data_IF_645825609970
#
_entry.id   IF_645825609970
#
_cell.length_a   1.000
_cell.length_b   1.000
_cell.length_c   1.000
_cell.angle_alpha   90.00
_cell.angle_beta   90.00
_cell.angle_gamma   90.00
#
_symmetry.space_group_name_H-M   'P 1'
#
loop_
_entity.id
_entity.type
_entity.pdbx_description
1 polymer ?
#
# COMPACT_ATOMS: atom_id res chain seq x y z
N UNK A 1 14.28 20.29 5.48
CA UNK A 1 14.48 19.19 5.40
C UNK A 1 13.99 17.33 6.36
N UNK A 2 14.02 17.49 7.46
CA UNK A 2 13.33 16.60 8.45
C UNK A 2 11.58 17.25 8.29
N UNK A 3 11.54 18.21 8.81
CA UNK A 3 10.00 18.44 8.79
C UNK A 3 9.20 18.38 7.33
N UNK A 4 10.44 19.26 6.53
CA UNK A 4 9.73 18.88 5.14
C UNK A 4 9.57 17.39 4.26
N UNK A 5 10.15 16.24 5.03
CA UNK A 5 9.74 14.84 4.89
C UNK A 5 8.81 14.73 5.66
N UNK A 6 8.42 15.06 6.91
CA UNK A 6 7.32 14.76 7.60
C UNK A 6 6.21 15.14 6.55
N UNK A 7 6.27 16.26 6.72
CA UNK A 7 5.25 17.15 5.81
C UNK A 7 4.96 16.31 4.39
N UNK A 8 5.84 16.06 3.41
CA UNK A 8 5.40 14.84 2.75
C UNK A 8 5.13 13.85 2.94
N UNK A 9 5.38 13.17 3.77
CA UNK A 9 4.57 11.48 4.28
C UNK A 9 3.16 11.97 4.74
N UNK A 10 2.94 12.88 5.31
CA UNK A 10 1.70 13.18 5.93
C UNK A 10 0.96 13.88 4.61
N UNK A 11 1.01 14.42 3.49
CA UNK A 11 0.62 14.53 2.12
C UNK A 11 0.45 12.90 1.51
N UNK A 12 1.29 12.50 1.76
CA UNK A 12 0.87 10.87 1.45
C UNK A 12 -0.40 9.73 1.91
N UNK A 13 -0.70 10.28 2.46
CA UNK A 13 -1.48 9.55 3.49
C UNK A 13 -3.02 9.32 3.02
N UNK A 14 -3.29 8.30 2.84
CA UNK A 14 -4.24 7.34 2.68
C UNK A 14 -5.78 8.92 2.78
N UNK A 15 -5.89 9.54 4.04
CA UNK A 15 -6.69 9.94 4.40
C UNK A 15 -6.78 11.48 2.97
N UNK A 16 -5.69 11.43 2.66
CA UNK A 16 -5.55 12.49 1.87
C UNK A 16 -5.72 12.48 0.08
N UNK A 17 -5.85 11.48 -0.25
CA UNK A 17 -5.78 10.71 -1.74
C UNK A 17 -7.00 9.76 -1.84
N UNK A 18 -7.67 9.03 -0.87
CA UNK A 18 -8.37 8.38 -0.87
C UNK A 18 -9.38 8.96 -1.43
N UNK A 19 -10.18 9.76 -0.52
CA UNK A 19 -11.36 10.87 -1.09
C UNK A 19 -11.41 11.25 -2.04
N UNK A 20 -10.46 11.85 -3.23
CA UNK A 20 -10.45 12.05 -3.97
C UNK A 20 -10.57 11.14 -4.76
N UNK A 21 -10.01 9.78 -5.23
CA UNK A 21 -10.61 9.06 -5.92
C UNK A 21 -10.83 7.89 -5.91
N UNK A 22 -11.70 7.44 -4.59
CA UNK A 22 -12.69 6.88 -4.46
C UNK A 22 -13.99 6.54 -5.04
N UNK A 23 -14.51 7.98 -5.61
CA UNK A 23 -15.28 7.94 -6.72
C UNK A 23 -14.74 7.81 -8.55
N UNK A 24 -13.47 7.56 -8.43
CA UNK A 24 -12.46 7.80 -10.40
C UNK A 24 -13.09 5.94 -10.46
N UNK A 25 -13.89 6.14 -11.62
CA UNK A 25 -14.09 5.09 -12.34
C UNK A 25 -12.49 4.00 -12.80
N UNK A 26 -11.96 3.51 -11.51
CA UNK A 26 -10.78 2.50 -12.22
C UNK A 26 -10.98 1.58 -11.12
N UNK A 27 -10.27 0.14 -11.69
CA UNK A 27 -10.84 -0.95 -10.72
C UNK A 27 -9.79 -0.68 -9.38
N UNK A 28 -10.40 -0.36 -8.57
CA UNK A 28 -9.46 -0.57 -7.01
C UNK A 28 -10.70 -1.06 -5.86
N UNK A 29 -9.99 -1.59 -4.97
CA UNK A 29 -10.64 -2.92 -4.05
C UNK A 29 -11.41 -1.87 -3.12
N UNK A 30 -12.39 -2.45 -2.72
CA UNK A 30 -13.13 -2.23 -1.53
C UNK A 30 -12.44 -1.46 -0.13
N UNK A 31 -12.60 -0.30 0.16
CA UNK A 31 -11.84 0.03 1.23
C UNK A 31 -12.68 0.59 2.30
N UNK A 32 -12.15 0.51 3.70
CA UNK A 32 -13.06 1.07 4.61
C UNK A 32 -12.02 1.54 5.57
N UNK A 33 -12.25 2.59 6.22
CA UNK A 33 -11.08 3.22 6.94
C UNK A 33 -11.97 3.75 8.52
N UNK A 34 -10.92 3.47 9.70
CA UNK A 34 -11.03 3.98 10.95
C UNK A 34 -10.32 4.96 11.19
N UNK A 35 -10.82 6.47 11.19
CA UNK A 35 -10.07 7.96 11.38
C UNK A 35 -9.77 7.18 12.98
N UNK A 36 -8.55 7.74 13.70
CA UNK A 36 -8.04 7.93 14.68
C UNK A 36 -7.76 9.17 15.43
N UNK A 37 -8.21 9.71 16.33
CA UNK A 37 -7.74 11.01 16.67
C UNK A 37 -6.14 11.22 17.52
N UNK A 38 -6.15 12.69 17.77
CA UNK A 38 -4.79 12.92 17.62
C UNK A 38 -3.72 12.09 18.81
N UNK A 39 -5.08 12.25 20.17
CA UNK A 39 -4.34 11.54 21.24
C UNK A 39 -4.95 9.57 21.01
N UNK A 40 -5.37 9.37 20.32
CA UNK A 40 -5.56 7.66 19.92
C UNK A 40 -4.42 7.40 19.34
N UNK A 41 -4.00 8.16 18.51
CA UNK A 41 -2.86 7.84 17.34
C UNK A 41 -1.26 7.68 17.99
N UNK A 42 -1.44 8.09 19.17
CA UNK A 42 -0.24 8.75 19.88
C UNK A 42 -0.42 7.89 21.47
N UNK A 43 -1.08 7.11 21.77
CA UNK A 43 -1.57 6.38 22.87
C UNK A 43 -0.37 5.35 23.15
N UNK A 44 -0.11 5.31 24.37
CA UNK A 44 1.07 4.83 24.84
C UNK A 44 2.41 5.05 24.03
N UNK A 45 3.15 5.55 25.37
CA UNK A 45 4.78 5.50 24.17
C UNK A 45 5.51 4.01 24.23
N UNK A 46 5.16 2.98 24.70
CA UNK A 46 5.40 1.97 24.83
C UNK A 46 4.22 0.82 23.52
N UNK A 47 3.18 0.63 23.84
CA UNK A 47 2.09 0.13 23.66
C UNK A 47 0.95 0.89 23.25
N UNK A 48 0.18 0.65 22.13
CA UNK A 48 -0.82 1.12 21.78
C UNK A 48 -1.86 1.16 22.67
N UNK A 49 -2.65 2.24 23.12
CA UNK A 49 -3.58 2.02 24.66
C UNK A 49 -4.94 0.70 24.27
N UNK A 50 -4.50 0.08 25.64
CA UNK A 50 -5.96 -1.68 25.04
C UNK A 50 -7.43 -0.88 24.67
N UNK A 51 -7.30 0.13 25.24
CA UNK A 51 -8.82 0.78 24.78
C UNK A 51 -8.88 1.60 23.45
N UNK A 52 -7.86 1.65 22.88
CA UNK A 52 -7.71 2.27 21.19
C UNK A 52 -7.86 0.68 20.59
N UNK A 53 -6.68 0.01 20.71
CA UNK A 53 -6.84 -1.37 20.41
C UNK A 53 -8.43 -1.80 20.43
N UNK A 54 -8.88 -2.05 21.16
CA UNK A 54 -10.64 -2.80 21.49
C UNK A 54 -11.76 -1.98 20.54
N UNK A 55 -11.56 -0.55 20.50
CA UNK A 55 -11.91 0.63 19.54
C UNK A 55 -12.05 -0.07 17.88
N UNK A 56 -10.89 -0.57 17.61
CA UNK A 56 -10.40 -0.71 16.47
C UNK A 56 -10.91 -2.21 15.91
N UNK A 57 -10.83 -3.11 16.71
CA UNK A 57 -11.41 -4.63 17.13
C UNK A 57 -12.58 -4.37 17.01
N UNK A 58 -13.64 -3.68 17.28
CA UNK A 58 -15.10 -3.94 17.75
C UNK A 58 -15.32 -3.23 16.49
N UNK A 59 -14.95 -2.22 15.75
CA UNK A 59 -14.86 -1.48 14.49
C UNK A 59 -14.42 -2.49 13.53
N UNK A 60 -13.76 -2.81 13.20
CA UNK A 60 -13.18 -4.03 12.35
C UNK A 60 -14.62 -5.75 12.57
N UNK A 61 -15.14 -6.29 13.31
CA UNK A 61 -16.12 -6.90 13.41
C UNK A 61 -17.21 -6.80 13.41
N UNK A 62 -17.64 -4.98 12.98
CA UNK A 62 -19.00 -4.52 12.34
C UNK A 62 -18.87 -4.59 11.03
N UNK A 63 -17.76 -4.87 10.23
CA UNK A 63 -17.41 -4.73 8.52
C UNK A 63 -17.94 -6.22 8.27
N UNK A 64 -18.33 -5.66 7.00
CA UNK A 64 -18.75 -7.04 6.49
C UNK A 64 -18.16 -7.43 4.82
N UNK A 65 -16.78 -7.83 4.88
CA UNK A 65 -15.50 -8.23 3.85
C UNK A 65 -15.75 -10.35 4.33
N UNK A 66 -15.26 -10.19 2.87
CA UNK A 66 -14.61 -11.39 2.56
C UNK A 66 -13.62 -12.02 2.96
N UNK A 67 -13.03 -12.70 3.49
CA UNK A 67 -11.44 -13.09 4.02
C UNK A 67 -10.78 -14.02 2.87
N UNK A 68 -9.48 -13.84 2.31
CA UNK A 68 -8.43 -13.20 3.28
C UNK A 68 -8.93 -11.43 3.19
N UNK A 69 -8.48 -10.16 4.33
CA UNK A 69 -8.37 -9.10 4.06
C UNK A 69 -7.23 -8.35 3.83
N UNK A 70 -6.87 -7.22 3.21
CA UNK A 70 -5.68 -6.54 3.39
C UNK A 70 -5.79 -4.92 4.32
N UNK A 71 -4.95 -5.37 5.69
CA UNK A 71 -4.97 -4.09 5.96
C UNK A 71 -4.13 -3.23 6.39
N UNK A 72 -4.23 -2.05 6.62
CA UNK A 72 -2.61 -1.42 6.35
C UNK A 72 -3.38 -0.11 7.47
N UNK A 73 -2.33 0.96 7.75
CA UNK A 73 -2.40 2.14 7.98
C UNK A 73 -2.92 3.29 7.19
N UNK A 74 -3.26 4.55 7.12
CA UNK A 74 -3.25 5.51 5.92
C UNK A 74 -1.69 5.99 5.66
N UNK A 75 -0.33 5.16 6.24
CA UNK A 75 0.75 5.76 5.79
C UNK A 75 1.48 4.21 4.70
N UNK A 76 1.47 2.98 5.77
CA UNK A 76 2.10 2.12 5.55
C UNK A 76 1.55 0.27 5.81
N UNK A 77 1.61 -0.38 4.74
CA UNK A 77 1.00 -1.75 5.18
C UNK A 77 1.91 -2.79 5.47
N UNK A 78 3.20 -2.65 6.30
CA UNK A 78 4.47 -3.24 6.50
C UNK A 78 4.41 -4.58 5.77
N UNK A 79 4.66 -4.50 4.48
CA UNK A 79 4.43 -6.17 3.30
C UNK A 79 6.05 -6.53 3.67
N UNK A 80 7.02 -6.20 4.19
CA UNK A 80 8.00 -6.90 4.62
C UNK A 80 7.84 -8.50 5.36
N UNK A 81 6.92 -8.04 6.31
CA UNK A 81 5.96 -9.75 6.96
C UNK A 81 4.62 -9.67 6.75
N UNK A 82 4.40 -10.02 5.38
CA UNK A 82 3.41 -10.45 4.59
C UNK A 82 2.25 -10.99 5.41
N UNK A 83 2.58 -12.33 5.88
CA UNK A 83 1.72 -13.22 6.00
C UNK A 83 1.19 -12.73 7.70
N UNK A 84 2.30 -12.14 8.60
CA UNK A 84 1.79 -11.69 10.18
C UNK A 84 1.64 -10.23 9.80
N UNK A 85 1.53 -9.86 9.31
CA UNK A 85 0.69 -8.54 8.96
C UNK A 85 -0.55 -7.65 8.27
N UNK A 86 -0.10 -7.35 6.91
CA UNK A 86 -0.94 -6.96 6.20
C UNK A 86 -2.09 -7.92 5.54
N UNK A 87 -1.87 -9.14 5.82
CA UNK A 87 -2.58 -10.61 5.14
C UNK A 87 -3.42 -10.99 6.16
N UNK A 88 -4.79 -10.58 6.72
CA UNK A 88 -5.20 -11.41 7.85
C UNK A 88 -6.67 -12.30 6.99
N UNK A 89 -6.53 -13.52 7.40
CA UNK A 89 -7.12 -14.78 6.80
C UNK A 89 -8.58 -15.20 7.41
N UNK A 90 -8.57 -14.96 8.59
CA UNK A 90 -10.01 -14.61 9.57
C UNK A 90 -10.16 -13.74 10.29
N UNK A 91 -11.21 -13.45 11.06
CA UNK A 91 -11.75 -12.19 12.08
C UNK A 91 -10.95 -12.46 12.90
N UNK A 92 -10.56 -13.70 13.52
CA UNK A 92 -9.74 -14.16 14.87
C UNK A 92 -8.27 -13.89 14.35
N UNK A 93 -8.00 -13.66 13.50
CA UNK A 93 -6.13 -13.89 13.44
C UNK A 93 -6.06 -11.56 13.12
N UNK A 94 -7.53 -11.20 12.78
CA UNK A 94 -7.57 -9.16 13.08
C UNK A 94 -6.04 -9.04 14.28
N UNK A 95 -6.68 -9.62 16.23
CA UNK A 95 -6.10 -8.61 16.47
C UNK A 95 -4.17 -8.82 16.52
N UNK A 96 -3.45 -10.05 16.41
CA UNK A 96 -1.99 -10.26 16.34
C UNK A 96 -1.61 -9.68 15.00
N UNK A 97 -2.42 -9.51 13.67
CA UNK A 97 -2.45 -8.65 12.72
C UNK A 97 -1.92 -6.89 13.02
N UNK A 98 -3.26 -6.60 13.33
CA UNK A 98 -3.09 -5.27 13.88
C UNK A 98 -1.98 -4.87 14.74
N UNK A 99 -1.74 -5.94 16.23
CA UNK A 99 -0.89 -5.48 16.44
C UNK A 99 0.95 -5.17 15.85
N UNK A 100 0.99 -6.36 15.08
CA UNK A 100 2.05 -6.30 14.41
C UNK A 100 2.42 -5.00 13.06
N UNK A 101 1.15 -4.64 12.57
CA UNK A 101 0.93 -3.82 11.42
C UNK A 101 1.40 -2.40 12.78
N UNK A 102 0.72 -2.19 14.00
CA UNK A 102 0.79 -0.63 14.97
C UNK A 102 2.37 -0.86 14.88
N UNK A 103 2.85 -2.22 15.82
CA UNK A 103 4.63 -2.32 16.20
C UNK A 103 5.68 -1.70 15.09
N UNK A 104 5.19 -2.26 13.68
CA UNK A 104 5.86 -2.50 12.40
C UNK A 104 5.79 -0.52 11.61
N UNK A 105 4.60 -0.16 11.58
CA UNK A 105 4.61 1.07 11.80
C UNK A 105 5.53 2.29 12.55
N UNK A 106 5.40 1.81 14.04
CA UNK A 106 6.08 2.49 15.06
C UNK A 106 7.50 1.91 15.00
N UNK A 107 7.97 1.28 13.92
CA UNK A 107 9.48 0.95 14.08
C UNK A 107 9.83 1.27 12.80
N UNK A 108 8.87 1.42 11.87
CA UNK A 108 9.26 2.63 10.69
C UNK A 108 9.27 3.85 10.50
N UNK A 109 8.50 4.03 12.35
CA UNK A 109 8.24 5.58 12.76
C UNK A 109 9.49 5.81 14.04
N UNK A 110 10.54 5.55 13.80
CA UNK A 110 11.53 5.75 14.44
C UNK A 110 12.03 7.47 14.80
N UNK A 111 11.16 8.24 13.62
CA UNK A 111 11.17 9.70 13.52
C UNK A 111 10.07 10.29 13.68
N UNK A 112 8.88 9.41 13.98
CA UNK A 112 7.66 10.35 14.34
C UNK A 112 6.11 11.11 13.74
N UNK A 113 5.96 10.75 12.54
CA UNK A 113 4.85 10.57 11.71
C UNK A 113 3.65 9.15 12.78
N UNK A 114 3.19 9.35 13.55
CA UNK A 114 1.92 8.70 13.92
C UNK A 114 0.53 8.50 13.02
N UNK A 115 0.68 7.64 12.47
CA UNK A 115 -0.69 6.92 11.34
C UNK A 115 -1.85 7.68 11.79
N UNK A 116 -2.87 7.97 11.29
CA UNK A 116 -4.14 8.60 11.98
C UNK A 116 -5.64 7.76 11.30
N UNK A 117 -5.26 6.35 10.69
CA UNK A 117 -6.00 5.83 10.56
C UNK A 117 -5.81 4.22 10.33
N UNK A 118 -7.05 3.51 10.80
CA UNK A 118 -6.60 1.97 10.07
C UNK A 118 -7.29 1.71 9.04
N UNK A 119 -7.00 1.03 7.75
CA UNK A 119 -7.49 0.76 6.66
C UNK A 119 -7.81 -1.06 6.61
N UNK A 120 -8.90 -1.30 6.06
CA UNK A 120 -9.58 -2.28 6.00
C UNK A 120 -9.51 -2.55 4.23
N UNK A 121 -9.07 -3.51 3.12
CA UNK A 121 -9.33 -3.31 1.98
C UNK A 121 -9.79 -4.94 1.70
N UNK A 122 -10.96 -4.93 0.78
CA UNK A 122 -10.93 -6.32 -0.06
C UNK A 122 -9.10 -7.06 -0.27
N UNK A 123 -8.74 -7.82 -0.49
CA UNK A 123 -7.68 -8.66 -0.70
C UNK A 123 -7.58 -8.98 -1.84
N UNK A 124 -7.05 -8.66 -3.24
CA UNK A 124 -6.94 -8.98 -4.51
C UNK A 124 -6.17 -10.13 -5.05
N UNK A 125 -6.50 -11.02 -5.24
CA UNK A 125 -5.67 -12.24 -5.90
C UNK A 125 -4.91 -11.77 -7.05
N UNK A 126 -3.74 -11.31 -6.28
CA UNK A 126 -2.57 -11.28 -7.79
C UNK A 126 -2.12 -12.12 -8.53
N UNK A 127 -1.51 -11.62 -9.59
CA UNK A 127 -0.76 -12.51 -11.07
C UNK A 127 0.48 -13.04 -10.43
N UNK A 128 0.64 -13.48 -9.29
CA UNK A 128 1.79 -13.94 -8.64
C UNK A 128 2.33 -14.78 -9.58
N UNK A 129 3.63 -14.56 -9.43
CA UNK A 129 5.35 -15.05 -10.32
C UNK A 129 6.21 -15.86 -9.24
N UNK A 130 5.86 -15.77 -8.22
CA UNK A 130 6.29 -16.11 -7.06
C UNK A 130 6.16 -15.37 -5.44
N UNK A 131 6.56 -15.69 -4.50
CA UNK A 131 6.49 -15.24 -3.01
C UNK A 131 7.77 -14.72 -2.75
N UNK A 132 7.46 -13.97 -1.61
CA UNK A 132 8.77 -13.24 -0.77
C UNK A 132 8.25 -13.00 0.17
N UNK A 133 9.02 -11.89 1.07
CA UNK A 133 8.56 -11.42 2.57
C UNK A 133 7.50 -12.04 3.10
N UNK A 134 8.16 -13.25 3.54
CA UNK A 134 6.99 -13.86 4.77
C UNK A 134 5.70 -14.16 3.73
N UNK A 135 5.74 -14.83 2.32
CA UNK A 135 4.31 -15.33 1.42
C UNK A 135 3.87 -13.75 1.16
N UNK A 136 4.67 -13.15 0.79
CA UNK A 136 4.40 -12.08 -0.13
C UNK A 136 4.08 -12.36 -1.44
N UNK A 137 3.00 -12.28 -2.12
CA UNK A 137 2.86 -12.67 -3.67
C UNK A 137 3.50 -11.30 -4.67
N UNK A 138 4.14 -11.76 -5.52
CA UNK A 138 5.28 -10.90 -6.09
C UNK A 138 4.88 -10.95 -7.72
N UNK A 139 3.66 -9.96 -8.00
CA UNK A 139 3.03 -9.75 -9.72
C UNK A 139 3.18 -8.79 -10.07
N UNK A 140 2.88 -8.03 -11.36
CA UNK A 140 2.96 -7.15 -12.20
C UNK A 140 2.57 -6.14 -11.44
N UNK A 141 3.25 -5.03 -10.91
CA UNK A 141 3.43 -3.84 -10.03
C UNK A 141 3.53 -3.04 -10.84
N UNK A 142 2.99 -1.56 -11.49
CA UNK A 142 4.20 -0.61 -11.62
C UNK A 142 2.98 0.80 -11.27
N UNK A 143 4.42 1.41 -11.26
CA UNK A 143 4.52 2.72 -10.18
C UNK A 143 4.37 3.78 -11.35
N UNK A 144 3.30 4.41 -11.65
CA UNK A 144 3.71 5.84 -12.57
C UNK A 144 3.68 7.44 -11.92
N UNK A 145 4.69 7.92 -12.43
CA UNK A 145 4.32 9.72 -11.68
C UNK A 145 3.70 10.21 -12.72
N UNK A 146 3.24 11.18 -12.39
CA UNK A 146 1.83 12.54 -12.89
C UNK A 146 2.60 13.42 -12.06
N UNK A 147 2.57 15.02 -12.78
CA UNK A 147 2.42 16.15 -12.20
C UNK A 147 1.89 17.14 -12.96
N UNK A 148 0.67 17.27 -11.92
CA UNK A 148 -0.50 18.36 -12.40
C UNK A 148 -1.07 17.36 -13.72
N UNK A 149 -1.48 16.09 -13.98
CA UNK A 149 -1.73 15.72 -14.85
C UNK A 149 -1.15 15.22 -15.73
N UNK A 150 -0.32 15.62 -15.75
CA UNK A 150 1.06 15.26 -16.56
C UNK A 150 1.51 14.09 -16.65
N UNK A 151 2.04 12.69 -17.43
CA UNK A 151 2.62 11.68 -17.18
C UNK A 151 4.27 11.69 -17.77
N UNK A 152 4.83 11.50 -16.59
CA UNK A 152 6.15 11.92 -16.79
C UNK A 152 7.02 10.15 -17.38
N UNK A 153 6.50 9.17 -16.01
CA UNK A 153 7.81 8.10 -16.15
C UNK A 153 6.71 6.62 -15.62
N UNK A 154 6.96 5.79 -15.77
CA UNK A 154 6.99 4.78 -14.93
C UNK A 154 7.97 3.66 -14.68
N UNK A 155 7.91 3.08 -14.35
CA UNK A 155 8.70 1.99 -13.52
C UNK A 155 7.97 0.63 -12.97
N UNK A 156 8.82 -0.57 -12.93
CA UNK A 156 8.08 -1.65 -12.01
C UNK A 156 8.58 -0.84 -10.33
N UNK A 157 7.21 -1.41 -9.80
CA UNK A 157 6.98 -1.21 -8.58
C UNK A 157 8.38 -1.39 -7.33
N UNK A 158 8.65 -3.14 -7.82
CA UNK A 158 10.14 -3.40 -6.96
C UNK A 158 11.16 -3.39 -7.43
N UNK A 159 11.78 -2.53 -7.14
CA UNK A 159 14.07 -2.46 -7.35
C UNK A 159 14.03 -3.69 -7.38
N UNK A 160 14.95 -4.71 -8.71
CA UNK A 160 15.71 -5.83 -8.38
C UNK A 160 16.49 -5.72 -6.93
N UNK A 161 17.06 -4.98 -6.39
CA UNK A 161 17.77 -4.90 -5.14
C UNK A 161 17.03 -4.69 -3.75
N UNK A 162 15.74 -5.12 -4.03
CA UNK A 162 14.35 -5.15 -3.21
C UNK A 162 14.32 -6.91 -3.27
N UNK A 163 15.21 -7.74 -3.92
CA UNK A 163 15.13 -9.05 -3.72
C UNK A 163 16.47 -9.83 -3.25
N UNK A 164 17.76 -8.68 -2.93
CA UNK A 164 18.47 -9.55 -2.87
C UNK A 164 18.25 -10.66 -1.59
N UNK A 165 19.26 -11.51 -1.66
CA UNK A 165 18.58 -12.43 -0.30
C UNK A 165 17.70 -13.48 -0.21
N UNK A 166 16.42 -13.47 -1.47
CA UNK A 166 15.91 -14.42 -1.87
C UNK A 166 16.44 -16.01 -2.70
N UNK A 167 17.42 -16.43 -2.05
CA UNK A 167 18.11 -17.41 -2.01
C UNK A 167 17.20 -18.80 -2.39
N UNK A 168 17.39 -19.23 -3.68
CA UNK A 168 16.63 -20.29 -4.19
C UNK A 168 15.12 -20.48 -5.03
N UNK A 169 14.93 -19.21 -4.98
CA UNK A 169 13.89 -19.13 -6.48
C UNK A 169 14.46 -18.61 -7.47
N UNK A 170 14.04 -18.95 -8.54
CA UNK A 170 14.90 -18.23 -9.89
C UNK A 170 14.41 -16.90 -9.89
N UNK A 171 14.39 -16.16 -9.09
CA UNK A 171 13.24 -14.88 -8.91
C UNK A 171 14.09 -13.62 -10.29
N UNK A 172 15.40 -13.42 -10.65
CA UNK A 172 15.78 -12.97 -11.56
C UNK A 172 14.81 -13.69 -13.29
N UNK A 173 14.36 -14.73 -13.05
CA UNK A 173 13.68 -14.98 -14.50
C UNK A 173 12.08 -14.41 -14.45
N UNK A 174 11.88 -14.44 -12.93
CA UNK A 174 10.32 -14.10 -12.67
C UNK A 174 10.21 -12.76 -12.24
N UNK A 175 11.17 -11.94 -12.25
CA UNK A 175 11.27 -10.56 -12.74
C UNK A 175 11.39 -9.87 -13.86
N UNK A 176 12.39 -10.61 -14.64
CA UNK A 176 12.12 -10.50 -15.98
C UNK A 176 10.91 -11.19 -16.62
N UNK A 177 10.23 -12.13 -16.64
CA UNK A 177 8.60 -11.91 -16.91
C UNK A 177 7.88 -11.24 -16.38
N UNK A 178 7.90 -10.57 -15.20
CA UNK A 178 7.22 -9.44 -14.52
C UNK A 178 7.00 -8.23 -15.32
N UNK A 179 8.52 -8.00 -15.35
CA UNK A 179 9.20 -6.28 -16.20
C UNK A 179 8.39 -6.95 -18.13
N UNK A 180 8.30 -7.80 -18.41
CA UNK A 180 7.82 -8.02 -19.54
C UNK A 180 6.50 -7.32 -19.63
N UNK A 181 5.57 -7.80 -18.52
CA UNK A 181 3.92 -7.89 -18.65
C UNK A 181 3.69 -6.50 -18.65
N UNK A 182 4.73 -5.85 -17.72
CA UNK A 182 4.60 -4.18 -17.46
C UNK A 182 4.75 -3.61 -18.35
N UNK A 183 5.69 -3.74 -19.45
CA UNK A 183 6.37 -3.43 -20.57
C UNK A 183 5.16 -3.39 -21.76
N UNK A 184 4.48 -4.73 -21.74
CA UNK A 184 3.43 -4.61 -22.99
C UNK A 184 2.05 -4.04 -22.45
N UNK A 185 1.73 -3.52 -21.43
CA UNK A 185 0.51 -3.67 -20.94
C UNK A 185 0.56 -2.09 -20.07
N UNK A 186 1.80 -1.56 -20.12
CA UNK A 186 2.09 0.23 -19.68
C UNK A 186 0.87 1.06 -20.50
N UNK A 187 0.90 0.92 -21.55
CA UNK A 187 -0.03 2.49 -22.37
C UNK A 187 -1.89 1.55 -21.22
N UNK A 188 -1.76 1.06 -21.44
CA UNK A 188 -3.16 0.62 -20.84
C UNK A 188 -3.02 1.03 -19.06
N UNK A 189 -2.68 0.83 -18.73
CA UNK A 189 -2.53 1.55 -17.27
C UNK A 189 -2.27 2.59 -17.23
N UNK A 190 -1.01 3.23 -18.22
CA UNK A 190 -1.12 4.24 -18.08
C UNK A 190 -2.64 5.53 -18.65
N UNK A 191 -3.45 4.71 -19.32
CA UNK A 191 -4.59 5.33 -19.29
C UNK A 191 -5.61 5.60 -18.07
N UNK A 192 -5.53 4.43 -17.12
CA UNK A 192 -6.53 4.16 -16.02
C UNK A 192 -5.55 5.13 -14.79
N UNK A 193 -4.27 5.53 -14.83
CA UNK A 193 -3.90 5.86 -14.21
C UNK A 193 -3.82 7.96 -14.17
N UNK A 194 -4.21 8.20 -15.53
CA UNK A 194 -4.61 9.28 -15.93
C UNK A 194 -5.78 10.14 -15.06
N UNK A 195 -6.74 8.86 -15.41
CA UNK A 195 -7.33 9.01 -14.57
C UNK A 195 -7.73 9.74 -12.71
N UNK A 196 -6.83 8.68 -11.90
CA UNK A 196 -6.63 8.95 -10.82
C UNK A 196 -5.46 10.58 -10.73
N UNK A 197 -5.01 10.46 -11.47
CA UNK A 197 -3.92 11.46 -12.00
C UNK A 197 -4.75 13.16 -11.94
N UNK A 198 -5.93 13.11 -12.66
CA UNK A 198 -6.80 14.08 -12.85
C UNK A 198 -7.50 14.49 -11.77
N UNK A 199 -7.48 13.80 -10.78
CA UNK A 199 -8.21 14.27 -9.50
C UNK A 199 -6.77 14.61 -8.49
N UNK A 200 -5.47 14.66 -8.40
CA UNK A 200 -4.28 14.96 -7.56
C UNK A 200 -3.94 15.82 -8.27
N UNK A 201 -3.91 17.06 -7.84
CA UNK A 201 -2.64 17.65 -7.80
C UNK A 201 -1.20 17.72 -7.47
N UNK A 202 -0.35 18.27 -8.15
CA UNK A 202 0.84 18.28 -7.38
C UNK A 202 1.87 17.41 -8.10
N UNK A 203 2.09 16.53 -7.66
CA UNK A 203 3.67 15.41 -8.32
C UNK A 203 3.42 14.34 -7.18
N UNK A 204 2.78 13.06 -7.80
CA UNK A 204 2.42 11.98 -7.59
C UNK A 204 3.23 10.81 -8.05
N UNK A 205 3.52 9.42 -7.26
CA UNK A 205 3.45 8.02 -7.59
C UNK A 205 1.68 7.66 -7.58
N UNK A 206 1.85 6.76 -8.25
CA UNK A 206 0.55 6.22 -8.51
C UNK A 206 0.90 4.41 -8.97
N UNK A 207 0.26 3.97 -8.01
CA UNK A 207 0.93 2.34 -7.88
C UNK A 207 -0.60 1.34 -8.65
N UNK A 208 -0.11 0.70 -9.85
CA UNK A 208 -0.83 -0.57 -9.99
C UNK A 208 -0.86 -2.08 -10.22
N UNK A 209 -1.68 -2.85 -9.37
CA UNK A 209 -1.44 -4.01 -9.39
C UNK A 209 -2.05 -5.38 -10.40
N UNK A 210 -1.28 -6.26 -10.80
CA UNK A 210 -1.90 -6.83 -11.40
C UNK A 210 -2.98 -8.26 -10.83
N UNK A 211 -4.02 -8.37 -11.01
CA UNK A 211 -4.80 -9.36 -10.40
C UNK A 211 -4.52 -10.48 -11.42
N UNK A 212 -5.13 -12.02 -10.76
CA UNK A 212 -5.03 -12.98 -11.27
C UNK A 212 -6.04 -13.43 -12.96
N UNK A 213 -7.19 -11.98 -12.78
CA UNK A 213 -7.95 -12.18 -13.75
C UNK A 213 -7.90 -11.36 -14.79
N UNK A 214 -6.60 -10.50 -15.06
CA UNK A 214 -5.60 -10.09 -15.94
C UNK A 214 -6.27 -8.93 -15.70
N UNK A 215 -6.84 -8.08 -14.47
CA UNK A 215 -6.92 -6.12 -14.60
C UNK A 215 -6.07 -5.98 -13.80
N UNK A 216 -6.23 -4.85 -14.06
CA UNK A 216 -5.36 -3.89 -12.87
C UNK A 216 -6.12 -2.83 -12.19
N UNK A 217 -5.23 -3.59 -10.54
CA UNK A 217 -6.12 -2.01 -10.06
C UNK A 217 -4.97 -1.42 -9.27
N UNK A 218 -5.83 -0.03 -8.91
CA UNK A 218 -5.57 1.34 -8.32
C UNK A 218 -5.63 0.86 -6.91
N UNK A 219 -3.75 0.27 -6.33
CA UNK A 219 -3.70 -0.18 -5.29
C UNK A 219 -2.68 1.07 -4.06
N UNK A 220 -2.12 2.27 -4.31
CA UNK A 220 -1.48 3.10 -3.74
C UNK A 220 -1.41 4.68 -4.36
N UNK A 221 -1.54 5.58 -3.68
CA UNK A 221 -0.75 6.81 -4.29
C UNK A 221 0.24 7.69 -3.45
N UNK A 222 1.10 7.75 -3.33
CA UNK A 222 2.13 8.58 -2.66
C UNK A 222 2.93 10.06 -3.57
N UNK A 223 3.50 10.93 -2.52
CA UNK A 223 4.28 12.16 -3.07
C UNK A 223 5.03 12.11 -3.58
N UNK A 224 5.29 12.30 -5.09
CA UNK A 224 6.37 11.92 -6.04
C UNK A 224 7.60 11.95 -5.34
N UNK A 225 7.83 13.37 -4.44
CA UNK A 225 9.19 13.24 -4.07
C UNK A 225 10.11 12.56 -3.26
N UNK A 226 9.02 11.55 -2.60
CA UNK A 226 9.31 10.62 -1.33
C UNK A 226 9.20 8.98 -2.04
N UNK A 227 8.78 8.81 -3.60
CA UNK A 227 8.37 7.90 -3.94
C UNK A 227 9.95 7.30 -4.18
N UNK A 228 10.29 6.05 -4.37
CA UNK A 228 11.55 5.65 -4.85
C UNK A 228 11.13 5.40 -6.39
N UNK A 229 12.60 6.34 -7.02
CA UNK A 229 12.32 7.20 -8.54
C UNK A 229 13.68 6.16 -9.42
N UNK A 230 13.70 5.24 -10.26
CA UNK A 230 14.76 4.73 -10.49
C UNK A 230 15.62 5.67 -11.04
N UNK A 231 16.48 5.89 -11.08
CA UNK A 231 17.40 6.55 -11.74
C UNK A 231 18.27 6.25 -13.14
N UNK A 232 17.43 7.01 -14.44
CA UNK A 232 17.60 6.20 -15.33
C UNK A 232 18.97 6.67 -15.96
#
# INVERSE_FOLDING_TARGET
MRDEMNNLSIQSSMLKWYPLTKEVKVNQPRTEMLELTWEEARSGEDYFARSVQNKIIKWFNTLDFDFPVFIRTDLSSCKHQFEDTCFVKSKEDFPEHLNELIVGNRLLDIMGIPFKAIVVREFITLDSRFKSFNGMPFAPEIRLFYRDGKYLCHHNYWPIESLWGQDGVNWKKHYDDIDQVIKAEAEDVKKEAKKIASVLKGYWSIDFAKAIDGSWYFVDAAIGDISFHMTH
#
